data_IF_793502825785
#
_entry.id   IF_793502825785
#
_cell.length_a   1.000
_cell.length_b   1.000
_cell.length_c   1.000
_cell.angle_alpha   90.00
_cell.angle_beta   90.00
_cell.angle_gamma   90.00
#
_symmetry.space_group_name_H-M   'P 1'
#
loop_
_entity.id
_entity.type
_entity.pdbx_description
1 polymer ?
#
# COMPACT_ATOMS: atom_id res chain seq x y z
N UNK A 1 9.86 -10.46 -25.64
CA UNK A 1 8.71 -9.90 -25.40
C UNK A 1 8.12 -10.48 -23.96
N UNK A 2 7.38 -9.63 -23.28
CA UNK A 2 7.27 -10.01 -22.01
C UNK A 2 5.78 -10.54 -22.03
N UNK A 3 6.22 -11.81 -21.19
CA UNK A 3 4.58 -12.63 -20.73
C UNK A 3 3.73 -11.67 -20.63
N UNK A 4 2.09 -11.80 -21.15
CA UNK A 4 1.13 -11.37 -20.67
C UNK A 4 0.64 -11.40 -19.10
N UNK A 5 0.44 -10.93 -18.43
CA UNK A 5 0.24 -11.43 -17.42
C UNK A 5 -1.70 -11.13 -17.59
N UNK A 6 -1.94 -12.00 -17.52
CA UNK A 6 -3.72 -12.24 -17.15
C UNK A 6 -4.33 -12.57 -15.72
N UNK A 7 -3.32 -12.61 -14.99
CA UNK A 7 -4.74 -12.58 -13.48
C UNK A 7 -3.13 -12.66 -12.64
N UNK A 8 -3.57 -12.28 -11.22
CA UNK A 8 -3.09 -11.34 -10.19
C UNK A 8 -3.97 -12.64 -8.81
N UNK A 9 -2.74 -13.37 -8.65
CA UNK A 9 -3.22 -14.01 -8.00
C UNK A 9 -2.12 -13.54 -6.49
N UNK A 10 -3.17 -13.32 -4.64
CA UNK A 10 -2.28 -13.64 -3.71
C UNK A 10 -3.16 -13.85 -2.49
N UNK A 11 -2.68 -13.71 -1.55
CA UNK A 11 -3.53 -14.04 -0.30
C UNK A 11 -3.06 -12.83 0.80
N UNK A 12 -4.89 -12.40 1.14
CA UNK A 12 -5.19 -11.36 2.06
C UNK A 12 -5.70 -12.07 3.57
N UNK A 13 -4.90 -12.15 4.75
CA UNK A 13 -5.39 -12.70 6.00
C UNK A 13 -5.76 -14.00 5.49
N UNK A 14 -5.11 -14.92 5.27
CA UNK A 14 -5.21 -16.38 5.00
C UNK A 14 -6.51 -16.72 3.83
N UNK A 15 -7.07 -16.04 3.50
CA UNK A 15 -7.89 -16.03 2.38
C UNK A 15 -7.00 -15.51 0.64
N UNK A 16 -7.70 -16.41 -0.08
CA UNK A 16 -6.90 -16.16 -1.69
C UNK A 16 -7.84 -15.29 -2.86
N UNK A 17 -7.34 -14.67 -3.24
CA UNK A 17 -7.53 -13.54 -4.20
C UNK A 17 -7.18 -13.92 -5.62
N UNK A 18 -8.26 -13.97 -6.52
CA UNK A 18 -7.59 -14.32 -8.03
C UNK A 18 -8.03 -13.09 -8.88
N UNK A 19 -7.73 -12.35 -9.72
CA UNK A 19 -8.16 -10.87 -10.11
C UNK A 19 -7.76 -11.22 -11.52
N UNK A 20 -9.04 -11.36 -12.52
CA UNK A 20 -8.21 -10.57 -13.96
C UNK A 20 -7.35 -9.25 -14.14
N UNK A 21 -6.50 -9.29 -14.89
CA UNK A 21 -5.09 -8.20 -14.92
C UNK A 21 -5.89 -7.04 -15.43
N UNK A 22 -6.68 -7.51 -16.20
CA UNK A 22 -8.32 -6.20 -17.21
C UNK A 22 -8.59 -5.45 -16.02
N UNK A 23 -8.87 -6.19 -15.20
CA UNK A 23 -9.71 -5.31 -14.13
C UNK A 23 -9.37 -4.54 -13.15
N UNK A 24 -7.69 -4.56 -13.00
CA UNK A 24 -7.31 -3.42 -11.90
C UNK A 24 -6.06 -3.12 -12.88
N UNK A 25 -6.38 -1.14 -12.48
CA UNK A 25 -5.49 -0.48 -12.98
C UNK A 25 -3.61 -0.93 -11.89
N UNK A 26 -2.65 -1.12 -12.90
CA UNK A 26 -1.16 -1.34 -12.87
C UNK A 26 -0.62 -0.74 -11.53
N UNK A 27 -1.31 0.72 -11.56
CA UNK A 27 -0.70 1.94 -10.41
C UNK A 27 -2.25 1.52 -9.22
N UNK A 28 -2.72 0.70 -9.32
CA UNK A 28 -3.88 0.13 -8.13
C UNK A 28 -2.73 0.00 -6.90
N UNK A 29 -2.85 0.92 -5.95
CA UNK A 29 -2.30 0.30 -4.26
C UNK A 29 -2.27 -1.02 -3.56
N UNK A 30 -2.19 -1.57 -2.83
CA UNK A 30 -2.73 -2.75 -2.40
C UNK A 30 -3.40 -1.97 -0.84
N UNK A 31 -3.09 -1.15 -0.79
CA UNK A 31 -4.51 -0.78 0.49
C UNK A 31 -5.63 -0.02 -0.33
N UNK A 32 -5.28 0.41 -1.44
CA UNK A 32 -6.30 0.60 -2.14
C UNK A 32 -7.64 -0.30 -2.38
N UNK A 33 -6.76 -1.34 -3.04
CA UNK A 33 -7.55 -2.38 -3.08
C UNK A 33 -8.20 -3.49 -2.04
N UNK A 34 -7.57 -3.57 -0.71
CA UNK A 34 -7.65 -4.17 0.44
C UNK A 34 -9.22 -3.47 1.05
N UNK A 35 -9.52 -2.00 0.69
CA UNK A 35 -10.32 -1.17 1.16
C UNK A 35 -11.45 -0.88 0.28
N UNK A 36 -11.53 -1.34 -1.11
CA UNK A 36 -12.39 -1.20 -2.11
C UNK A 36 -13.21 -2.23 -2.83
N UNK A 37 -11.97 -3.95 -2.62
CA UNK A 37 -12.31 -4.80 -3.29
C UNK A 37 -12.56 -5.94 -1.72
N UNK A 38 -12.53 -5.79 -0.75
CA UNK A 38 -12.20 -6.54 0.48
C UNK A 38 -13.46 -6.48 1.51
N UNK A 39 -13.87 -6.81 1.95
CA UNK A 39 -14.38 -6.57 3.24
C UNK A 39 -13.55 -5.96 4.31
N UNK A 40 -12.18 -5.64 4.32
CA UNK A 40 -11.01 -5.46 5.49
C UNK A 40 -11.33 -4.00 5.32
N UNK A 41 -11.83 -3.31 6.09
CA UNK A 41 -11.92 -1.59 6.25
C UNK A 41 -10.94 -1.08 7.48
N UNK A 42 -10.02 -1.72 7.99
CA UNK A 42 -9.23 -0.85 9.14
C UNK A 42 -7.98 -0.98 8.79
N UNK A 43 -7.66 -1.11 7.26
CA UNK A 43 -6.42 -0.46 6.76
C UNK A 43 -6.74 0.98 6.46
N UNK A 44 -5.74 1.88 7.11
CA UNK A 44 -5.93 3.38 6.88
C UNK A 44 -5.18 4.11 5.92
N UNK A 45 -5.50 4.89 4.92
CA UNK A 45 -4.68 5.66 4.43
C UNK A 45 -4.45 7.28 4.43
N UNK A 46 -3.30 7.14 5.17
CA UNK A 46 -2.77 8.88 5.67
C UNK A 46 -2.43 9.56 4.55
N UNK A 47 -0.78 10.05 4.62
CA UNK A 47 -0.51 10.69 3.63
C UNK A 47 -0.11 9.87 2.26
N UNK A 48 -0.55 8.84 2.15
CA UNK A 48 0.00 8.17 0.75
C UNK A 48 1.52 7.44 0.58
N UNK A 49 2.40 7.99 1.97
CA UNK A 49 3.68 8.12 1.77
C UNK A 49 3.44 6.90 2.82
N UNK A 50 4.70 6.44 2.40
CA UNK A 50 5.26 5.28 3.75
C UNK A 50 6.25 6.23 4.73
N UNK A 51 5.09 6.84 5.95
CA UNK A 51 6.55 7.42 6.92
C UNK A 51 5.72 6.99 7.75
N UNK A 52 7.57 6.00 8.61
CA UNK A 52 7.33 5.37 9.71
C UNK A 52 7.33 6.36 10.90
N UNK A 53 6.92 5.93 11.76
CA UNK A 53 6.64 6.90 12.81
C UNK A 53 8.36 7.19 13.76
N UNK A 54 9.47 6.69 13.52
CA UNK A 54 10.76 6.80 13.40
C UNK A 54 11.32 7.66 12.21
N UNK A 55 10.91 7.78 10.82
CA UNK A 55 11.42 8.47 10.25
C UNK A 55 10.89 9.90 10.28
N UNK A 56 9.30 10.30 10.90
CA UNK A 56 8.85 11.65 11.77
C UNK A 56 9.89 11.87 12.61
N UNK A 57 9.78 11.36 13.25
CA UNK A 57 10.72 11.05 14.84
C UNK A 57 12.16 12.13 14.58
N UNK A 58 13.13 10.89 13.63
CA UNK A 58 14.23 11.88 13.49
C UNK A 58 14.06 12.91 12.37
N UNK A 59 13.20 13.03 11.58
CA UNK A 59 13.01 14.74 11.11
C UNK A 59 12.70 15.71 12.34
N UNK A 60 11.82 15.52 13.04
CA UNK A 60 11.33 16.03 14.23
C UNK A 60 13.00 16.58 15.35
N UNK A 61 13.49 15.53 15.50
CA UNK A 61 15.09 15.29 16.49
C UNK A 61 15.96 16.49 15.25
N UNK A 62 15.89 16.44 14.13
CA UNK A 62 16.85 17.18 13.21
C UNK A 62 16.78 18.46 13.22
N UNK A 63 15.29 18.57 12.98
CA UNK A 63 14.49 19.90 13.03
C UNK A 63 15.21 21.01 14.28
N UNK A 64 14.99 20.15 15.72
CA UNK A 64 15.76 20.97 16.95
C UNK A 64 16.88 20.91 17.07
N UNK A 65 17.73 19.91 16.63
CA UNK A 65 19.61 19.78 16.41
C UNK A 65 19.65 21.46 15.64
N UNK A 66 19.22 21.36 14.29
CA UNK A 66 19.62 22.72 13.68
C UNK A 66 18.86 23.97 13.95
N UNK A 67 17.95 23.96 15.34
CA UNK A 67 17.33 25.58 15.51
C UNK A 67 18.48 25.54 16.84
N UNK A 68 19.56 25.46 17.18
CA UNK A 68 20.09 25.60 18.07
C UNK A 68 21.60 26.08 17.74
#
# INVERSE_FOLDING_TARGET
MAAAVERLVFALNGRRYEVAAGDVDPSTRLVEFVRTRTPFKGTKIGCGEAATVYALLLRYLQMKATAI
#
